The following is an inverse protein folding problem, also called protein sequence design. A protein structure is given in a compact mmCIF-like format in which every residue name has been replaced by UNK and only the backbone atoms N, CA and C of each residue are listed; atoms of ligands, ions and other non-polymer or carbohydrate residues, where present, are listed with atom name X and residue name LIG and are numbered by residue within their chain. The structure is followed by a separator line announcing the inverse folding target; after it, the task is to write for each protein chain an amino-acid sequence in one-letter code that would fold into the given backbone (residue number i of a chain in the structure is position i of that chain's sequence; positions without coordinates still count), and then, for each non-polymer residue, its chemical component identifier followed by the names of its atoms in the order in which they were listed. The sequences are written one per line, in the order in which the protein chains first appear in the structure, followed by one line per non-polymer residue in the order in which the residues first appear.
data_IF_568312007724
#
_entry.id   IF_568312007724
#
_cell.length_a   1.000
_cell.length_b   1.000
_cell.length_c   1.000
_cell.angle_alpha   90.00
_cell.angle_beta   90.00
_cell.angle_gamma   90.00
#
_symmetry.space_group_name_H-M   'P 1'
#
loop_
_entity.id
_entity.type
_entity.pdbx_description
1 polymer ?
#
# COMPACT_ATOMS: atom_id res chain seq x y z
N UNK A 1 13.79 36.57 59.30
CA UNK A 1 13.46 35.79 59.11
C UNK A 1 12.04 35.67 58.23
N UNK A 2 12.28 35.81 57.40
CA UNK A 2 12.09 34.26 56.37
C UNK A 2 10.56 34.42 56.22
N UNK A 3 10.07 34.97 55.49
CA UNK A 3 8.77 34.59 54.68
C UNK A 3 8.62 34.93 53.60
N UNK A 4 9.30 34.38 52.61
CA UNK A 4 9.87 34.52 51.38
C UNK A 4 9.19 33.15 50.48
N UNK A 5 9.01 32.13 51.02
CA UNK A 5 8.96 30.81 50.44
C UNK A 5 8.04 30.16 50.55
N UNK A 6 6.36 30.39 50.06
CA UNK A 6 6.10 29.41 49.11
C UNK A 6 5.63 29.88 47.75
N UNK A 7 5.93 31.04 47.43
CA UNK A 7 5.56 31.55 45.65
C UNK A 7 6.27 30.98 44.33
N UNK A 8 7.54 30.47 44.72
CA UNK A 8 8.63 30.32 44.19
C UNK A 8 8.27 28.65 43.85
N UNK A 9 7.84 27.87 44.65
CA UNK A 9 7.56 26.26 44.72
C UNK A 9 6.15 26.19 43.81
N UNK A 10 5.25 26.91 43.22
CA UNK A 10 4.19 26.84 42.28
C UNK A 10 4.87 26.66 41.29
N UNK A 11 5.23 27.81 40.79
CA UNK A 11 5.88 27.74 39.55
C UNK A 11 7.09 27.13 39.05
N UNK A 12 7.36 26.05 39.61
CA UNK A 12 8.33 25.06 39.19
C UNK A 12 7.89 23.83 39.10
N UNK A 13 6.28 23.78 38.77
CA UNK A 13 5.65 22.64 38.40
C UNK A 13 4.34 22.66 37.83
N UNK A 14 5.08 23.29 36.38
CA UNK A 14 3.98 23.17 35.15
C UNK A 14 4.65 22.79 33.38
N UNK A 15 6.00 22.58 33.92
CA UNK A 15 7.26 22.23 32.87
C UNK A 15 7.17 20.67 32.83
N UNK A 16 6.50 19.68 32.27
CA UNK A 16 6.47 18.66 31.42
C UNK A 16 5.61 17.53 31.63
N UNK A 17 4.64 17.65 30.67
CA UNK A 17 3.55 16.56 30.60
C UNK A 17 3.26 16.53 28.82
N UNK A 18 3.60 17.34 28.28
CA UNK A 18 3.53 16.76 26.59
C UNK A 18 4.38 16.28 26.05
N UNK A 19 4.29 15.29 27.08
CA UNK A 19 5.16 13.52 26.74
C UNK A 19 3.56 12.63 26.21
N UNK A 20 2.87 12.85 25.35
CA UNK A 20 2.52 11.84 24.91
C UNK A 20 0.95 12.54 23.66
N UNK A 21 1.89 13.07 22.57
CA UNK A 21 1.08 13.68 21.15
C UNK A 21 2.13 12.94 20.54
N UNK A 22 2.90 11.91 20.13
CA UNK A 22 2.96 11.43 19.40
C UNK A 22 1.74 11.11 18.22
N UNK A 23 1.46 12.12 16.93
CA UNK A 23 1.00 11.81 16.32
C UNK A 23 0.79 10.57 15.59
N UNK A 24 -0.30 9.80 16.04
CA UNK A 24 -0.36 8.69 15.75
C UNK A 24 -0.74 7.97 14.18
N UNK A 25 0.08 8.06 13.22
CA UNK A 25 0.33 8.08 11.80
C UNK A 25 -0.50 7.64 11.13
N UNK A 26 -1.54 8.10 10.39
CA UNK A 26 -3.09 7.54 10.11
C UNK A 26 -2.75 7.24 8.50
N UNK A 27 -2.67 6.49 8.26
CA UNK A 27 -2.42 6.00 6.84
C UNK A 27 -3.74 5.64 5.84
N UNK A 28 -3.74 6.49 4.63
CA UNK A 28 -4.65 6.05 4.07
C UNK A 28 -4.52 5.08 2.84
N UNK A 29 -5.35 4.90 2.00
CA UNK A 29 -5.34 3.90 0.75
C UNK A 29 -4.37 3.62 -0.28
N UNK A 30 -4.86 5.14 -1.15
CA UNK A 30 -4.04 5.77 -1.82
C UNK A 30 -2.97 7.12 -1.59
N UNK A 31 -1.95 6.98 -3.09
CA UNK A 31 -0.84 7.60 -3.24
C UNK A 31 -1.51 8.12 -4.21
N UNK A 32 -1.93 9.79 -4.30
CA UNK A 32 -1.46 10.68 -5.80
C UNK A 32 -0.06 11.29 -5.96
N UNK A 33 -0.02 11.15 -7.27
CA UNK A 33 1.50 11.12 -7.63
C UNK A 33 1.61 12.47 -8.33
N UNK A 34 0.79 12.71 -9.07
CA UNK A 34 0.48 14.26 -10.43
C UNK A 34 -1.25 13.43 -10.65
N UNK A 35 -1.23 15.14 -10.65
CA UNK A 35 -2.51 15.98 -11.23
C UNK A 35 -2.30 16.70 -12.07
N UNK A 36 -2.14 16.56 -13.44
CA UNK A 36 -1.82 17.51 -14.39
C UNK A 36 -2.53 17.65 -15.48
N UNK A 37 -2.62 18.47 -16.62
CA UNK A 37 -3.11 18.60 -17.60
C UNK A 37 -1.97 17.39 -18.19
N UNK A 38 -2.71 16.61 -19.33
CA UNK A 38 -1.79 16.09 -20.52
C UNK A 38 -2.64 14.88 -21.05
N UNK A 39 -2.04 14.05 -22.20
CA UNK A 39 -2.36 12.74 -22.73
C UNK A 39 -2.46 11.75 -21.77
N UNK A 40 -3.85 11.18 -21.55
CA UNK A 40 -3.91 9.72 -20.91
C UNK A 40 -2.63 8.51 -21.35
N UNK A 41 -2.32 8.76 -22.89
CA UNK A 41 -1.71 7.59 -23.57
C UNK A 41 -0.32 7.73 -23.39
N UNK A 42 0.44 8.89 -23.14
CA UNK A 42 1.41 9.71 -22.71
C UNK A 42 1.99 9.09 -21.64
N UNK A 43 1.13 9.27 -20.36
CA UNK A 43 1.22 9.12 -19.05
C UNK A 43 1.56 7.60 -18.62
N UNK A 44 0.51 6.80 -19.52
CA UNK A 44 0.56 5.19 -19.70
C UNK A 44 1.75 4.83 -19.71
N UNK A 45 2.19 5.48 -21.20
CA UNK A 45 3.45 4.85 -21.59
C UNK A 45 4.68 5.18 -20.56
N UNK A 46 4.48 6.46 -20.17
CA UNK A 46 5.89 6.45 -19.04
C UNK A 46 5.66 6.34 -18.22
N UNK A 47 4.58 5.79 -17.40
CA UNK A 47 4.26 5.13 -16.20
C UNK A 47 4.88 3.41 -16.46
N UNK A 48 4.36 2.79 -17.25
CA UNK A 48 5.30 1.64 -17.50
C UNK A 48 6.57 1.37 -17.74
N UNK A 49 7.26 2.20 -18.42
CA UNK A 49 8.33 2.27 -18.44
C UNK A 49 9.25 2.90 -17.27
N UNK A 50 8.79 3.72 -16.15
CA UNK A 50 9.59 4.22 -14.99
C UNK A 50 8.91 3.01 -13.94
N UNK A 51 7.95 1.79 -14.12
CA UNK A 51 7.86 0.98 -13.61
C UNK A 51 9.11 -0.32 -13.48
N UNK A 52 8.82 -0.54 -15.38
CA UNK A 52 10.12 -1.35 -15.43
C UNK A 52 11.77 -1.35 -15.71
N UNK A 53 11.93 0.02 -15.67
CA UNK A 53 13.04 0.30 -15.14
C UNK A 53 14.04 0.61 -13.64
N UNK A 54 12.53 0.32 -12.97
CA UNK A 54 12.51 0.37 -11.65
C UNK A 54 12.00 -1.22 -11.11
N UNK A 55 12.79 -1.79 -12.01
CA UNK A 55 12.38 -3.40 -11.32
C UNK A 55 11.10 -3.76 -10.87
N UNK A 56 10.03 -3.14 -11.36
CA UNK A 56 8.65 -3.76 -11.53
C UNK A 56 8.17 -4.70 -12.92
N UNK A 57 7.33 -5.88 -12.83
CA UNK A 57 7.05 -6.30 -13.91
C UNK A 57 5.73 -6.20 -13.72
N UNK A 58 5.21 -5.69 -14.92
CA UNK A 58 3.40 -5.39 -15.05
C UNK A 58 3.12 -7.60 -15.06
N UNK A 59 1.97 -7.22 -15.00
CA UNK A 59 1.32 -8.49 -14.65
C UNK A 59 -0.24 -8.58 -15.64
N UNK A 60 -0.48 -7.58 -15.81
CA UNK A 60 -1.62 -7.20 -16.27
C UNK A 60 -1.96 -5.68 -16.51
N UNK A 61 -3.04 -5.45 -17.80
CA UNK A 61 -3.37 -3.90 -17.62
C UNK A 61 -4.98 -4.18 -18.08
N UNK A 62 -5.68 -2.98 -17.20
CA UNK A 62 -7.18 -3.28 -18.00
C UNK A 62 -7.91 -1.84 -18.48
N UNK A 63 -8.32 -1.61 -18.80
CA UNK A 63 -9.58 -0.50 -19.17
C UNK A 63 -11.08 -0.23 -18.31
N UNK A 64 -11.27 0.05 -17.57
CA UNK A 64 -12.84 0.01 -17.01
C UNK A 64 -13.84 1.01 -17.69
N UNK A 65 -13.18 2.22 -18.00
CA UNK A 65 -13.28 2.99 -18.98
C UNK A 65 -12.57 3.93 -19.57
N UNK A 66 -12.81 4.17 -20.50
CA UNK A 66 -11.91 4.69 -21.72
C UNK A 66 -10.90 6.15 -21.06
N UNK A 67 -11.86 6.77 -19.77
CA UNK A 67 -10.91 7.68 -18.81
C UNK A 67 -10.25 6.93 -17.99
N UNK A 68 -9.76 5.60 -17.74
CA UNK A 68 -9.37 5.44 -16.34
C UNK A 68 -8.11 4.05 -17.00
N UNK A 69 -7.04 3.94 -17.08
CA UNK A 69 -6.22 2.89 -17.11
C UNK A 69 -5.59 2.22 -16.02
N UNK A 70 -5.36 1.01 -15.70
CA UNK A 70 -5.26 0.57 -14.51
C UNK A 70 -4.19 -0.48 -14.82
N UNK A 71 -2.55 -0.30 -14.53
CA UNK A 71 -1.77 -1.28 -14.43
C UNK A 71 -1.60 -1.78 -13.25
N UNK A 72 -1.41 -3.44 -13.71
CA UNK A 72 -1.07 -4.29 -12.40
C UNK A 72 -0.14 -4.52 -12.37
N UNK A 73 1.05 -4.08 -11.29
CA UNK A 73 2.51 -4.52 -11.03
C UNK A 73 2.84 -5.43 -9.85
N UNK A 74 4.13 -6.23 -10.18
CA UNK A 74 4.79 -6.69 -9.37
C UNK A 74 6.02 -6.46 -8.71
N UNK A 75 6.80 -7.07 -7.92
CA UNK A 75 7.91 -6.97 -8.13
C UNK A 75 8.89 -8.04 -7.20
N UNK A 76 9.99 -8.57 -7.12
CA UNK A 76 10.44 -9.85 -5.82
C UNK A 76 10.30 -9.14 -4.68
N UNK A 77 10.46 -7.98 -4.52
CA UNK A 77 10.47 -7.75 -2.29
C UNK A 77 8.94 -7.78 -2.11
N UNK A 78 7.86 -7.38 -3.09
CA UNK A 78 6.46 -7.93 -3.13
C UNK A 78 6.22 -9.08 -2.93
N UNK A 79 6.34 -9.93 -3.51
CA UNK A 79 6.50 -11.36 -4.24
C UNK A 79 7.27 -12.13 -2.49
N UNK A 80 7.90 -12.00 -2.01
CA UNK A 80 8.69 -12.33 -0.75
C UNK A 80 8.23 -11.85 0.62
N UNK A 81 7.71 -10.65 0.44
CA UNK A 81 6.75 -10.14 1.60
C UNK A 81 5.32 -10.87 2.01
N UNK A 82 4.95 -11.29 0.30
CA UNK A 82 3.57 -11.62 0.29
C UNK A 82 3.36 -13.20 0.86
N UNK A 83 4.74 -13.94 0.07
CA UNK A 83 5.04 -15.42 0.75
C UNK A 83 5.04 -15.98 2.05
N UNK A 84 5.61 -14.42 3.04
CA UNK A 84 5.54 -14.73 4.69
C UNK A 84 4.62 -14.73 4.95
N UNK A 85 2.98 -14.96 4.85
CA UNK A 85 1.73 -15.47 5.24
C UNK A 85 0.72 -15.76 4.53
N UNK A 86 -0.04 -16.91 5.32
CA UNK A 86 -1.02 -17.58 4.22
C UNK A 86 -1.94 -16.32 3.29
N UNK A 87 -2.42 -15.95 3.37
CA UNK A 87 -3.15 -14.64 2.58
C UNK A 87 -1.95 -13.70 1.80
N UNK A 88 -0.85 -13.92 1.70
CA UNK A 88 -0.29 -12.53 1.50
C UNK A 88 -0.37 -12.36 -0.07
N UNK A 89 -0.92 -13.50 -1.10
CA UNK A 89 -1.19 -13.33 -2.26
C UNK A 89 -2.18 -12.69 -2.44
N UNK A 90 -3.39 -11.89 -1.41
CA UNK A 90 -3.91 -10.90 -2.20
C UNK A 90 -3.24 -9.57 -2.08
N UNK A 91 -2.16 -9.29 -2.16
CA UNK A 91 -1.06 -8.12 -1.82
C UNK A 91 -0.39 -8.66 -2.94
N UNK A 92 0.06 -9.12 -3.69
CA UNK A 92 0.94 -10.01 -4.42
C UNK A 92 0.83 -8.81 -5.76
N UNK A 93 -0.09 -8.03 -5.99
CA UNK A 93 0.26 -7.31 -6.90
C UNK A 93 -0.13 -5.61 -6.81
N UNK A 94 0.24 -4.77 -6.83
CA UNK A 94 -0.28 -3.69 -6.83
C UNK A 94 -0.80 -2.73 -7.88
N UNK A 95 -1.74 -1.91 -7.71
CA UNK A 95 -2.45 -1.49 -8.17
C UNK A 95 -2.11 0.47 -8.74
N UNK A 96 -1.09 0.24 -9.90
CA UNK A 96 -0.87 1.70 -10.39
C UNK A 96 -2.94 2.22 -11.19
N UNK A 97 -2.98 3.73 -11.15
CA UNK A 97 -4.28 4.13 -11.59
C UNK A 97 -3.74 5.65 -12.44
N UNK A 98 -4.36 5.34 -13.42
CA UNK A 98 -4.20 6.79 -14.71
C UNK A 98 -6.05 6.92 -14.41
N UNK A 99 -6.24 8.06 -14.56
CA UNK A 99 -7.39 8.58 -14.46
C UNK A 99 -7.86 10.26 -15.22
N UNK A 100 -8.15 9.92 -15.88
CA UNK A 100 -8.55 11.81 -17.31
C UNK A 100 -10.05 11.86 -15.68
N UNK A 101 -9.70 13.42 -15.65
CA UNK A 101 -10.57 13.50 -14.59
C UNK A 101 -11.03 15.37 -15.15
N UNK A 102 -11.85 15.68 -15.90
CA UNK A 102 -11.85 16.96 -16.82
C UNK A 102 -10.62 17.09 -17.73
N UNK A 103 -9.87 17.89 -17.60
CA UNK A 103 -8.85 18.22 -18.68
C UNK A 103 -7.51 18.19 -17.65
N UNK A 104 -7.36 16.78 -16.71
CA UNK A 104 -6.22 16.76 -15.68
C UNK A 104 -6.24 15.24 -15.81
N UNK A 105 -4.90 14.35 -16.08
CA UNK A 105 -4.81 13.51 -15.89
C UNK A 105 -3.58 12.63 -14.49
N UNK A 106 -4.14 11.76 -13.65
CA UNK A 106 -4.19 11.54 -12.58
C UNK A 106 -3.32 10.43 -12.52
N UNK A 107 -1.92 10.36 -11.93
CA UNK A 107 -1.28 9.14 -11.66
C UNK A 107 -1.56 9.02 -10.31
N UNK A 108 -1.97 7.57 -9.92
CA UNK A 108 -2.26 6.90 -8.34
C UNK A 108 -1.69 5.47 -8.17
N UNK A 109 -1.51 5.22 -7.11
CA UNK A 109 -1.51 4.06 -6.65
C UNK A 109 -1.61 3.55 -5.75
N UNK A 110 -1.98 2.16 -5.23
CA UNK A 110 -2.44 1.45 -3.80
C UNK A 110 -1.52 2.17 -3.13
N UNK A 111 -1.38 2.50 -1.97
CA UNK A 111 -0.62 2.36 -0.68
C UNK A 111 0.26 1.21 -0.12
N UNK A 112 1.35 0.66 -0.34
CA UNK A 112 1.97 -0.68 0.07
C UNK A 112 2.07 -0.21 1.78
N UNK A 113 2.03 0.10 2.27
CA UNK A 113 2.03 0.76 4.04
C UNK A 113 0.52 -0.32 4.42
N UNK A 114 -0.85 0.77 3.46
CA UNK A 114 -1.99 0.21 3.66
C UNK A 114 -2.57 -0.85 3.71
N UNK A 115 -1.72 -1.75 2.50
CA UNK A 115 -2.06 -2.75 1.99
C UNK A 115 -1.81 -4.01 2.76
N UNK A 116 -0.39 -3.80 3.27
CA UNK A 116 0.31 -4.73 4.26
C UNK A 116 -0.33 -4.84 6.00
N UNK A 117 -0.67 -3.18 6.14
CA UNK A 117 -1.94 -3.60 6.93
C UNK A 117 -3.34 -4.39 6.98
N UNK A 118 -4.01 -4.23 5.68
CA UNK A 118 -5.11 -4.90 5.33
C UNK A 118 -4.89 -6.57 5.29
N UNK A 119 -3.77 -6.74 4.02
CA UNK A 119 -3.71 -8.39 4.53
C UNK A 119 -2.97 -8.91 5.37
N UNK A 120 -2.65 -8.31 6.42
CA UNK A 120 -1.93 -9.18 7.33
C UNK A 120 -0.30 -9.13 6.62
N UNK A 121 0.36 -8.65 5.99
CA UNK A 121 1.49 -8.82 5.03
C UNK A 121 2.44 -8.78 5.95
N UNK A 122 4.01 -9.22 5.41
CA UNK A 122 5.12 -8.65 6.00
C UNK A 122 5.46 -6.95 5.76
N UNK A 123 6.23 -6.45 6.27
CA UNK A 123 6.24 -5.18 6.05
C UNK A 123 6.56 -4.25 4.73
N UNK A 124 5.67 -3.53 4.00
CA UNK A 124 5.87 -3.10 2.30
C UNK A 124 6.54 -1.84 1.92
N UNK A 125 7.19 -1.15 3.41
CA UNK A 125 8.18 -0.37 2.99
C UNK A 125 8.99 0.16 2.07
N UNK A 126 9.84 -1.32 2.15
CA UNK A 126 10.76 -1.04 0.98
C UNK A 126 10.10 -1.13 -0.33
N UNK A 127 8.82 -1.56 -0.53
CA UNK A 127 8.33 -1.52 -1.98
C UNK A 127 7.47 -0.38 -2.29
N UNK A 128 7.33 0.33 -1.08
CA UNK A 128 6.65 1.34 -1.02
C UNK A 128 7.97 2.73 -1.52
N UNK A 129 9.17 2.78 -0.78
CA UNK A 129 10.29 3.20 -1.17
C UNK A 129 10.57 3.54 -2.46
N UNK A 130 10.32 2.59 -3.01
CA UNK A 130 11.31 1.87 -4.80
C UNK A 130 9.67 2.69 -5.59
N UNK A 131 8.49 2.58 -4.96
CA UNK A 131 6.94 2.80 -5.60
C UNK A 131 7.56 4.46 -5.94
N UNK A 132 7.54 4.89 -4.76
CA UNK A 132 8.31 6.58 -4.52
C UNK A 132 9.00 6.87 -5.50
N UNK A 133 10.14 6.22 -5.57
CA UNK A 133 11.33 6.72 -6.21
C UNK A 133 11.09 6.35 -7.82
N UNK A 134 10.45 5.12 -8.55
CA UNK A 134 9.96 5.48 -9.58
C UNK A 134 8.79 6.30 -10.27
N UNK A 135 8.28 6.13 -9.66
CA UNK A 135 6.49 7.38 -9.62
C UNK A 135 6.69 8.49 -9.45
N UNK A 136 7.52 8.80 -8.36
CA UNK A 136 7.61 9.82 -7.46
C UNK A 136 7.13 10.06 -6.09
N UNK A 137 7.28 11.51 -5.24
CA UNK A 137 6.34 11.36 -3.83
C UNK A 137 5.05 11.62 -4.40
N UNK A 138 4.44 11.29 -3.36
CA UNK A 138 2.51 11.87 -3.65
C UNK A 138 2.02 12.02 -2.50
N UNK A 139 0.88 12.77 -2.98
CA UNK A 139 -0.31 13.08 -1.44
C UNK A 139 -1.47 11.73 -0.81
N UNK A 140 -1.28 11.52 0.27
CA UNK A 140 -2.38 10.25 0.59
C UNK A 140 -3.48 11.04 0.20
N UNK A 141 -4.82 9.54 -0.18
CA UNK A 141 -6.33 10.00 -0.30
C UNK A 141 -7.09 8.55 -0.06
N UNK A 142 -8.00 8.99 -0.35
CA UNK A 142 -9.16 7.80 -0.28
C UNK A 142 -10.09 7.86 0.72
N UNK A 143 -9.43 7.89 2.36
CA UNK A 143 -9.86 7.56 3.43
C UNK A 143 -10.15 9.06 3.91
N UNK A 144 -11.09 9.85 4.73
CA UNK A 144 -10.95 11.55 5.36
C UNK A 144 -10.51 11.42 6.34
N UNK A 145 -10.88 10.24 7.09
CA UNK A 145 -9.86 10.37 8.28
C UNK A 145 -8.14 9.19 8.21
N UNK A 146 -8.03 8.25 7.09
CA UNK A 146 -7.28 7.01 7.81
C UNK A 146 -7.35 6.35 8.78
N UNK A 147 -6.47 5.45 8.64
CA UNK A 147 -6.57 4.15 9.93
C UNK A 147 -5.10 4.30 10.22
N UNK A 148 -5.23 3.86 11.89
CA UNK A 148 -3.69 3.81 12.51
C UNK A 148 -3.57 2.01 12.01
N UNK A 149 -1.85 1.91 11.82
CA UNK A 149 -1.62 0.59 11.37
C UNK A 149 -2.07 -0.49 12.57
N UNK A 150 -2.54 -0.08 13.84
CA UNK A 150 -2.94 -1.18 15.04
C UNK A 150 -4.33 -1.82 14.29
N UNK A 151 -4.95 -0.96 13.18
CA UNK A 151 -6.98 -1.10 13.51
C UNK A 151 -6.59 -1.90 11.95
N UNK A 152 -5.51 -1.10 10.89
CA UNK A 152 -5.63 -2.46 9.81
C UNK A 152 -5.89 -4.04 9.67
N UNK A 153 -5.24 -4.15 10.56
CA UNK A 153 -5.49 -6.12 10.97
C UNK A 153 -5.99 -6.31 11.76
N UNK A 154 -7.21 -5.50 12.11
CA UNK A 154 -8.14 -5.75 12.84
C UNK A 154 -9.41 -5.09 12.09
N UNK A 155 -9.20 -5.10 10.83
CA UNK A 155 -10.93 -4.40 9.88
C UNK A 155 -11.29 -5.91 9.72
N UNK A 156 -12.54 -5.78 9.90
CA UNK A 156 -14.00 -6.20 9.92
C UNK A 156 -15.25 -5.29 9.05
N UNK A 157 -15.89 -5.84 8.55
CA UNK A 157 -17.10 -4.99 7.73
C UNK A 157 -17.58 -4.77 9.01
N UNK A 158 -18.49 -5.73 9.64
CA UNK A 158 -19.46 -5.64 10.90
C UNK A 158 -19.08 -6.38 11.84
N UNK A 159 -19.68 -6.24 13.62
CA UNK A 159 -19.81 -7.17 14.48
C UNK A 159 -20.37 -8.19 14.12
N UNK A 160 -19.84 -9.67 14.33
CA UNK A 160 -20.56 -10.77 14.01
C UNK A 160 -20.46 -10.99 12.48
N UNK A 161 -19.81 -10.60 11.60
CA UNK A 161 -19.24 -10.93 10.46
C UNK A 161 -17.37 -12.01 10.69
N UNK A 162 -17.24 -12.24 9.63
CA UNK A 162 -15.99 -13.34 9.40
C UNK A 162 -14.74 -12.07 9.48
N UNK A 163 -13.94 -12.88 10.58
CA UNK A 163 -12.14 -11.98 10.07
C UNK A 163 -11.89 -12.39 8.82
N UNK A 164 -10.64 -11.48 8.42
CA UNK A 164 -9.71 -11.70 7.50
C UNK A 164 -9.22 -13.53 7.32
N UNK A 165 -9.14 -14.12 8.47
CA UNK A 165 -8.70 -14.99 8.77
C UNK A 165 -9.38 -16.05 8.69
N UNK A 166 -10.92 -15.92 8.53
CA UNK A 166 -12.07 -16.95 8.51
C UNK A 166 -12.45 -17.70 7.05
N UNK A 167 -11.48 -17.92 6.55
CA UNK A 167 -11.46 -18.33 4.98
C UNK A 167 -12.57 -19.60 4.65
N UNK A 168 -13.80 -19.48 4.15
CA UNK A 168 -14.27 -21.02 3.70
C UNK A 168 -13.69 -21.67 2.84
N UNK A 169 -12.98 -22.60 3.22
CA UNK A 169 -12.64 -23.94 2.05
C UNK A 169 -13.31 -24.69 1.51
N UNK A 170 -13.65 -24.20 0.57
CA UNK A 170 -14.75 -24.71 -0.40
C UNK A 170 -14.35 -25.99 -1.03
N UNK A 171 -13.48 -26.45 -1.49
CA UNK A 171 -12.45 -27.97 -2.21
C UNK A 171 -11.20 -27.97 -1.56
N UNK A 172 -10.19 -29.61 -1.64
CA UNK A 172 -9.08 -29.40 -1.83
C UNK A 172 -8.93 -30.24 -2.98
N UNK A 173 -8.12 -30.12 -4.30
CA UNK A 173 -7.72 -30.76 -5.43
C UNK A 173 -6.63 -31.06 -4.98
N UNK A 174 -6.37 -32.68 -5.33
CA UNK A 174 -5.28 -33.02 -5.15
C UNK A 174 -3.87 -32.59 -6.09
N UNK A 175 -4.56 -32.12 -6.99
CA UNK A 175 -3.71 -31.25 -8.19
C UNK A 175 -3.24 -30.23 -8.28
N UNK A 176 -3.45 -29.21 -6.87
CA UNK A 176 -3.41 -27.77 -7.04
C UNK A 176 -1.87 -27.15 -6.00
N UNK A 177 -1.63 -28.40 -5.55
CA UNK A 177 -0.78 -28.63 -4.93
C UNK A 177 0.99 -28.96 -5.98
N UNK A 178 0.69 -29.92 -6.62
CA UNK A 178 1.53 -30.15 -7.90
C UNK A 178 2.09 -29.21 -8.57
N UNK A 179 1.14 -27.86 -9.08
CA UNK A 179 1.38 -27.16 -10.10
C UNK A 179 1.84 -25.54 -9.85
N UNK A 180 1.69 -25.73 -8.38
CA UNK A 180 2.53 -24.59 -7.94
C UNK A 180 3.74 -23.95 -7.79
N UNK A 181 4.37 -25.51 -7.40
CA UNK A 181 5.88 -25.62 -7.40
C UNK A 181 6.57 -25.09 -8.65
N UNK A 182 6.06 -26.02 -9.67
CA UNK A 182 7.17 -25.98 -10.84
C UNK A 182 6.51 -24.37 -11.65
N UNK A 183 5.55 -23.97 -11.61
CA UNK A 183 4.82 -22.90 -12.52
C UNK A 183 5.70 -21.30 -12.34
N UNK A 184 5.60 -20.89 -10.69
CA UNK A 184 6.82 -19.53 -10.72
C UNK A 184 8.13 -19.60 -11.13
N UNK A 185 8.32 -21.15 -11.00
CA UNK A 185 9.98 -20.96 -12.12
C UNK A 185 9.93 -21.12 -13.34
N UNK A 186 9.25 -21.97 -13.85
CA UNK A 186 9.23 -21.95 -15.23
C UNK A 186 8.69 -20.80 -15.70
N UNK A 187 7.65 -19.98 -15.61
CA UNK A 187 7.33 -19.05 -16.06
C UNK A 187 8.86 -17.55 -15.79
N UNK A 188 9.60 -17.14 -15.22
CA UNK A 188 10.73 -16.67 -14.90
C UNK A 188 12.09 -17.08 -15.31
N UNK A 189 12.03 -18.65 -16.13
CA UNK A 189 13.12 -19.00 -16.49
C UNK A 189 12.87 -18.88 -18.47
N UNK A 190 11.40 -18.58 -18.30
CA UNK A 190 10.92 -18.53 -20.20
C UNK A 190 11.18 -17.15 -20.29
N UNK A 191 11.29 -16.07 -19.74
CA UNK A 191 11.29 -14.91 -19.93
C UNK A 191 12.98 -14.45 -19.75
N UNK A 192 13.86 -15.18 -19.34
CA UNK A 192 15.01 -15.20 -19.03
C UNK A 192 16.33 -15.44 -20.15
N UNK A 193 15.67 -16.16 -21.00
CA UNK A 193 16.07 -16.76 -22.26
C UNK A 193 15.52 -15.89 -23.70
#
# INVERSE_FOLDING_TARGET
MKLIKPLVILFLLTVSSNLWAAKKVRIKPFILVSNDSGEISQLIDSTKLKLTENKFTIVGEYEPTENIHIIATTNDDLLKAAAKTDFGGFGAVIRVAITKVGDKVQLSYVNPIYMAGLYRMADLKPVADQLSQALGEGSSFGSKKGIRKKYLKKYHYMMFMPYFDDQDKIASFHHMKKHLKPSMTTYLRAKMA
#
